data_IF_059276953575
#
_entry.id   IF_059276953575
#
_cell.length_a   1.000
_cell.length_b   1.000
_cell.length_c   1.000
_cell.angle_alpha   90.00
_cell.angle_beta   90.00
_cell.angle_gamma   90.00
#
_symmetry.space_group_name_H-M   'P 1'
#
loop_
_entity.id
_entity.type
_entity.pdbx_description
1 polymer ?
#
# COMPACT_ATOMS: atom_id res chain seq x y z
N UNK A 1 -8.53 26.09 -9.78
CA UNK A 1 -8.63 24.97 -8.91
C UNK A 1 -9.79 24.37 -8.97
N UNK A 2 -9.44 22.62 -9.33
CA UNK A 2 -10.53 21.96 -9.31
C UNK A 2 -11.22 21.60 -8.58
N UNK A 3 -12.46 21.82 -8.82
CA UNK A 3 -13.75 21.42 -7.58
C UNK A 3 -14.00 20.03 -8.03
N UNK A 4 -14.27 19.41 -7.43
CA UNK A 4 -15.07 17.92 -7.21
C UNK A 4 -13.53 16.66 -6.11
N UNK A 5 -12.72 17.45 -5.91
CA UNK A 5 -11.39 16.68 -5.32
C UNK A 5 -11.96 16.88 -3.75
N UNK A 6 -11.51 15.69 -2.79
CA UNK A 6 -11.45 15.66 -1.02
C UNK A 6 -10.06 16.01 -0.86
N UNK A 7 -9.51 16.06 -1.56
CA UNK A 7 -8.07 15.99 -1.50
C UNK A 7 -7.01 16.51 -2.11
N UNK A 8 -5.97 17.46 -2.18
CA UNK A 8 -5.19 17.49 -3.08
C UNK A 8 -3.41 17.33 -2.24
N UNK A 9 -2.52 16.47 -3.19
CA UNK A 9 -1.20 16.26 -2.71
C UNK A 9 -0.39 17.10 -3.81
N UNK A 10 0.52 18.26 -3.23
CA UNK A 10 1.76 18.78 -4.31
C UNK A 10 3.12 18.86 -3.83
N UNK A 11 3.75 18.57 -4.60
CA UNK A 11 4.63 18.88 -4.68
C UNK A 11 5.37 20.07 -5.13
N UNK A 12 6.40 20.39 -4.60
CA UNK A 12 7.29 22.06 -4.84
C UNK A 12 6.37 23.27 -4.75
N UNK A 13 5.08 22.92 -4.03
CA UNK A 13 4.02 24.05 -3.60
C UNK A 13 4.83 25.15 -3.77
N UNK A 14 3.95 26.40 -4.14
CA UNK A 14 4.77 27.74 -4.32
C UNK A 14 3.86 28.06 -2.57
N UNK A 15 5.01 28.61 -2.27
CA UNK A 15 5.40 29.37 -0.69
C UNK A 15 5.40 30.71 -1.26
N UNK A 16 5.04 31.78 0.17
CA UNK A 16 5.17 33.29 -0.14
C UNK A 16 6.70 33.24 0.35
N UNK A 17 7.85 34.02 -0.36
CA UNK A 17 8.89 34.07 -0.38
C UNK A 17 9.62 34.75 0.81
N UNK A 18 8.47 36.13 1.31
CA UNK A 18 8.34 36.28 2.56
C UNK A 18 9.16 35.82 4.09
N UNK A 19 7.33 34.92 4.48
CA UNK A 19 7.14 33.99 5.36
C UNK A 19 7.14 32.52 5.29
N UNK A 20 7.95 31.75 4.09
CA UNK A 20 7.91 30.74 3.70
C UNK A 20 7.11 29.79 4.13
N UNK A 21 5.82 30.18 4.20
CA UNK A 21 4.32 29.61 4.17
C UNK A 21 3.80 29.21 3.06
N UNK A 22 3.15 27.84 2.96
CA UNK A 22 2.43 28.08 1.89
C UNK A 22 0.66 29.03 2.00
N UNK A 23 0.15 28.68 0.90
CA UNK A 23 -1.57 29.92 1.01
C UNK A 23 -2.28 29.23 1.75
N UNK A 24 -3.18 30.07 2.62
CA UNK A 24 -4.17 29.60 3.39
C UNK A 24 -5.17 29.39 2.33
N UNK A 25 -6.35 28.53 2.54
CA UNK A 25 -7.67 28.67 1.65
C UNK A 25 -8.57 28.79 2.43
N UNK A 26 -10.20 29.27 1.80
CA UNK A 26 -11.28 29.54 2.68
C UNK A 26 -11.95 28.04 2.65
N UNK A 27 -11.81 27.09 2.26
CA UNK A 27 -12.36 25.75 1.59
C UNK A 27 -11.49 24.57 1.86
N UNK A 28 -9.99 24.67 2.33
CA UNK A 28 -8.92 23.59 2.53
C UNK A 28 -8.11 23.68 3.79
N UNK A 29 -8.06 22.63 4.29
CA UNK A 29 -7.31 22.58 5.42
C UNK A 29 -5.89 21.99 4.78
N UNK A 30 -4.70 22.94 5.29
CA UNK A 30 -3.62 22.65 4.53
C UNK A 30 -2.80 22.61 5.43
N UNK A 31 -1.39 20.93 5.04
CA UNK A 31 -1.32 20.23 6.20
C UNK A 31 0.14 20.26 5.51
N UNK A 32 1.06 20.94 6.35
CA UNK A 32 2.89 20.87 5.92
C UNK A 32 3.48 19.58 6.93
N UNK A 33 4.70 19.35 6.50
CA UNK A 33 5.25 18.45 7.40
C UNK A 33 5.52 18.65 8.99
N UNK A 34 5.51 17.83 9.97
CA UNK A 34 5.04 18.01 10.81
C UNK A 34 6.49 18.41 11.75
N UNK A 35 6.54 19.51 12.61
CA UNK A 35 7.69 19.92 13.13
C UNK A 35 8.71 20.72 12.30
N UNK A 36 7.94 21.10 11.05
CA UNK A 36 8.99 21.50 10.25
C UNK A 36 9.33 22.37 10.07
N UNK A 37 10.33 23.73 10.30
CA UNK A 37 9.98 25.48 10.22
C UNK A 37 11.12 25.96 9.24
N UNK A 38 11.27 26.19 8.23
CA UNK A 38 12.04 26.78 6.86
C UNK A 38 12.70 27.80 7.12
N UNK A 39 14.33 28.03 7.33
CA UNK A 39 14.77 29.14 7.60
C UNK A 39 15.26 29.63 6.36
N UNK A 40 14.91 29.59 5.43
CA UNK A 40 15.37 30.03 4.09
C UNK A 40 14.59 29.39 2.74
N UNK A 41 14.72 29.96 1.59
CA UNK A 41 13.98 29.66 0.53
C UNK A 41 14.76 28.16 -0.03
N UNK A 42 15.88 28.01 0.52
CA UNK A 42 16.04 26.51 -0.26
C UNK A 42 15.81 25.48 1.13
N UNK A 43 15.13 25.96 2.00
CA UNK A 43 14.50 24.44 3.00
C UNK A 43 13.17 24.95 3.29
N UNK A 44 12.57 26.03 2.32
CA UNK A 44 11.65 25.49 1.96
C UNK A 44 10.35 24.47 2.34
N UNK A 45 9.08 24.31 2.50
CA UNK A 45 8.25 23.35 2.36
C UNK A 45 8.67 22.74 0.67
N UNK A 46 8.98 21.88 0.65
CA UNK A 46 8.62 21.02 -0.60
C UNK A 46 7.66 19.91 -1.07
N UNK A 47 6.54 19.84 0.04
CA UNK A 47 5.40 18.40 0.07
C UNK A 47 4.71 19.41 0.77
N UNK A 48 3.08 19.45 0.39
CA UNK A 48 1.92 19.66 1.26
C UNK A 48 0.75 18.79 0.89
N UNK A 49 -0.28 18.62 1.44
CA UNK A 49 -1.37 17.92 1.55
C UNK A 49 -2.85 18.78 2.00
N UNK A 50 -3.30 19.51 0.90
CA UNK A 50 -4.34 20.09 1.09
C UNK A 50 -5.73 18.77 1.21
N UNK A 51 -6.65 19.14 2.48
CA UNK A 51 -7.92 18.15 2.69
C UNK A 51 -9.01 19.11 2.48
N UNK A 52 -10.34 19.00 2.18
CA UNK A 52 -11.37 19.60 2.07
C UNK A 52 -11.86 20.01 3.69
N UNK A 53 -12.23 21.45 4.09
CA UNK A 53 -13.02 21.70 5.14
C UNK A 53 -14.33 20.81 5.59
N UNK A 54 -14.85 19.76 4.59
CA UNK A 54 -15.71 18.94 4.53
C UNK A 54 -15.66 17.54 5.37
N UNK A 55 -14.02 17.21 5.76
CA UNK A 55 -13.20 16.33 5.93
C UNK A 55 -13.28 16.60 7.81
N UNK A 56 -13.66 16.24 8.49
CA UNK A 56 -13.55 16.26 9.79
C UNK A 56 -11.96 16.49 10.59
N UNK A 57 -11.90 18.01 11.15
CA UNK A 57 -9.75 17.20 11.80
C UNK A 57 -9.71 16.93 12.44
N UNK A 58 -11.03 15.59 13.22
CA UNK A 58 -10.65 14.81 14.44
C UNK A 58 -10.15 13.41 13.87
N UNK A 59 -10.68 13.36 12.52
CA UNK A 59 -10.40 12.19 11.88
C UNK A 59 -8.64 12.09 10.94
N UNK A 60 -7.89 13.38 11.06
CA UNK A 60 -7.01 13.78 9.98
C UNK A 60 -5.98 13.22 11.31
N UNK A 61 -5.02 12.09 11.39
CA UNK A 61 -3.53 11.94 12.57
C UNK A 61 -2.58 12.74 11.34
N UNK A 62 -1.86 13.61 11.60
CA UNK A 62 -0.84 13.55 10.77
C UNK A 62 0.79 13.09 11.53
N UNK A 63 1.31 12.38 10.59
CA UNK A 63 2.21 11.21 10.90
C UNK A 63 3.35 12.04 11.01
N UNK A 64 4.29 11.70 12.04
CA UNK A 64 5.86 12.96 12.61
C UNK A 64 6.43 12.40 11.09
N UNK A 65 7.28 13.38 10.48
CA UNK A 65 8.08 13.74 9.37
C UNK A 65 9.07 14.73 9.52
N UNK A 66 10.38 14.31 9.84
CA UNK A 66 11.47 15.20 10.11
C UNK A 66 12.05 15.72 8.76
N UNK A 67 11.20 15.74 7.31
CA UNK A 67 11.82 15.91 5.88
C UNK A 67 11.06 16.67 5.47
N UNK A 68 11.31 17.34 4.41
CA UNK A 68 10.23 18.79 3.55
C UNK A 68 9.55 17.80 2.74
N UNK A 69 10.59 17.31 2.22
CA UNK A 69 10.19 16.02 1.22
C UNK A 69 8.49 14.88 1.62
N UNK A 70 9.06 14.71 2.90
CA UNK A 70 7.63 14.00 2.98
C UNK A 70 6.72 14.60 3.82
N UNK A 71 5.35 14.68 3.32
CA UNK A 71 4.05 14.96 3.86
C UNK A 71 2.92 13.83 4.14
N UNK A 72 2.92 12.93 5.24
CA UNK A 72 2.15 12.18 5.75
C UNK A 72 0.75 12.35 6.50
N UNK A 73 -0.15 11.57 6.40
CA UNK A 73 -1.49 11.92 7.29
C UNK A 73 -1.98 10.27 7.20
N UNK A 74 -2.89 9.82 8.22
CA UNK A 74 -4.19 9.08 8.10
C UNK A 74 -5.05 9.41 8.49
N UNK A 75 -6.25 8.89 7.56
CA UNK A 75 -7.36 9.32 7.71
C UNK A 75 -7.92 7.98 8.44
N UNK A 76 -8.80 8.15 9.72
CA UNK A 76 -8.93 7.32 10.55
C UNK A 76 -10.57 6.60 9.83
N UNK A 77 -10.51 5.94 9.60
CA UNK A 77 -11.69 5.05 9.18
C UNK A 77 -11.83 3.49 10.19
N UNK A 78 -13.00 3.80 10.77
CA UNK A 78 -13.03 2.72 11.44
C UNK A 78 -12.99 1.43 11.40
N UNK A 79 -12.58 0.37 10.44
CA UNK A 79 -12.00 -0.51 10.11
C UNK A 79 -10.67 -0.39 9.49
N UNK A 80 -9.68 -1.47 9.88
CA UNK A 80 -8.27 -1.51 9.11
C UNK A 80 -8.25 -2.93 8.56
N UNK A 81 -6.77 -3.09 7.43
CA UNK A 81 -6.13 -4.16 7.50
C UNK A 81 -5.29 -4.41 6.28
N UNK A 82 -4.33 -4.62 6.39
CA UNK A 82 -2.72 -5.11 5.03
C UNK A 82 -2.63 -6.42 4.31
N UNK A 83 -2.48 -6.21 3.51
CA UNK A 83 -1.93 -7.57 2.21
C UNK A 83 -1.52 -7.73 1.24
N UNK A 84 -0.24 -7.45 0.79
CA UNK A 84 0.70 -7.60 -0.85
C UNK A 84 0.33 -8.53 -1.79
N UNK A 85 1.11 -7.69 -3.14
CA UNK A 85 2.08 -8.73 -3.95
C UNK A 85 2.29 -8.57 -5.41
N UNK A 86 3.40 -7.98 -5.63
CA UNK A 86 4.37 -8.21 -7.34
C UNK A 86 3.66 -6.34 -8.71
N UNK A 87 4.57 -6.40 -9.38
CA UNK A 87 5.80 -7.08 -9.76
C UNK A 87 6.41 -6.20 -11.13
N UNK A 88 7.30 -6.00 -11.75
CA UNK A 88 8.24 -5.77 -12.61
C UNK A 88 8.28 -4.20 -13.40
N UNK A 89 8.96 -3.62 -14.31
CA UNK A 89 10.32 -3.29 -14.34
C UNK A 89 11.13 -2.77 -14.87
N UNK A 90 11.74 -1.51 -14.01
CA UNK A 90 12.64 -0.10 -14.59
C UNK A 90 13.92 -0.07 -14.71
N UNK A 91 14.13 1.33 -14.10
CA UNK A 91 16.09 1.43 -13.99
C UNK A 91 16.06 1.20 -12.96
N UNK A 92 17.48 1.09 -12.09
CA UNK A 92 18.25 0.42 -11.23
C UNK A 92 17.73 0.72 -9.58
N UNK A 93 17.24 2.68 -9.31
CA UNK A 93 17.09 3.36 -8.26
C UNK A 93 15.31 3.17 -7.98
N UNK A 94 14.47 3.08 -9.34
CA UNK A 94 13.07 2.76 -9.56
C UNK A 94 12.84 1.90 -8.88
N UNK A 95 13.67 0.50 -9.47
CA UNK A 95 14.01 -0.88 -9.36
C UNK A 95 13.63 -1.06 -7.67
N UNK A 96 14.20 -0.33 -6.73
CA UNK A 96 14.47 -0.27 -5.42
C UNK A 96 13.56 0.36 -4.70
N UNK A 97 12.88 1.46 -5.41
CA UNK A 97 11.82 1.86 -4.66
C UNK A 97 10.96 0.74 -5.15
N UNK A 98 10.06 0.53 -6.22
CA UNK A 98 9.32 -0.16 -6.84
C UNK A 98 9.74 -1.33 -6.17
N UNK A 99 10.24 -2.39 -5.97
CA UNK A 99 10.71 -2.91 -4.56
C UNK A 99 10.80 -2.86 -3.10
N UNK A 100 10.70 -1.68 -2.84
CA UNK A 100 10.33 -1.48 -1.28
C UNK A 100 9.28 -1.25 -1.21
N UNK A 101 8.49 -0.35 -1.82
CA UNK A 101 7.17 0.00 -2.18
C UNK A 101 5.98 -1.74 -2.07
N UNK A 102 6.67 -2.52 -2.97
CA UNK A 102 6.15 -3.33 -3.22
C UNK A 102 6.48 -4.40 -2.31
N UNK A 103 7.08 -4.70 -1.50
CA UNK A 103 7.48 -5.39 -0.10
C UNK A 103 7.09 -5.00 1.25
N UNK A 104 6.59 -3.27 1.10
CA UNK A 104 5.66 -3.00 2.13
C UNK A 104 4.32 -2.94 1.50
N UNK A 105 3.86 -3.80 0.84
CA UNK A 105 2.53 -4.30 0.34
C UNK A 105 1.73 -3.22 -0.04
N UNK A 106 2.61 -2.46 -0.69
CA UNK A 106 1.93 -1.21 -2.10
C UNK A 106 2.09 -1.65 -3.65
N UNK A 107 1.13 -1.84 -4.17
CA UNK A 107 0.66 -1.63 -5.81
C UNK A 107 0.74 -0.39 -6.56
N UNK A 108 1.22 -0.59 -7.33
CA UNK A 108 1.92 1.09 -8.16
C UNK A 108 0.04 1.29 -9.17
N UNK A 109 -0.55 2.00 -9.19
CA UNK A 109 -2.09 2.11 -9.64
C UNK A 109 -2.14 3.22 -10.47
N UNK A 110 -0.72 4.12 -10.64
CA UNK A 110 -0.36 5.32 -11.91
C UNK A 110 -1.24 4.66 -13.58
N UNK A 111 -1.58 5.19 -14.44
CA UNK A 111 -1.67 4.79 -15.91
C UNK A 111 -0.18 4.12 -16.32
N UNK A 112 -0.21 2.78 -17.09
CA UNK A 112 0.83 2.62 -17.28
C UNK A 112 0.97 3.39 -18.85
N UNK A 113 2.08 3.59 -19.45
CA UNK A 113 2.75 4.40 -20.40
C UNK A 113 2.01 5.36 -21.01
N UNK A 114 1.61 6.68 -19.99
CA UNK A 114 1.02 7.85 -20.18
C UNK A 114 1.96 8.52 -19.51
N UNK A 115 2.47 9.38 -20.13
CA UNK A 115 3.96 10.60 -19.13
C UNK A 115 3.22 11.29 -18.17
N UNK A 116 3.63 12.05 -17.17
CA UNK A 116 3.67 12.94 -16.27
C UNK A 116 4.00 14.55 -16.64
N UNK A 117 5.29 14.05 -17.36
CA UNK A 117 6.38 15.21 -17.58
C UNK A 117 6.55 15.72 -18.87
N UNK A 118 6.68 16.31 -19.55
CA UNK A 118 7.67 16.85 -21.20
C UNK A 118 8.80 17.47 -21.15
N UNK A 119 9.62 17.02 -20.83
CA UNK A 119 11.34 17.74 -20.54
C UNK A 119 11.45 18.74 -22.01
N UNK A 120 12.03 19.75 -21.74
CA UNK A 120 12.09 20.93 -22.59
C UNK A 120 12.96 20.43 -24.22
N UNK A 121 13.65 19.00 -23.96
CA UNK A 121 14.18 18.19 -25.59
C UNK A 121 12.81 17.68 -26.27
N UNK A 122 11.09 17.59 -25.32
CA UNK A 122 9.87 16.71 -25.89
C UNK A 122 10.23 15.37 -25.62
N UNK A 123 10.76 14.70 -24.19
CA UNK A 123 11.36 13.59 -23.88
C UNK A 123 10.01 13.40 -23.10
N UNK A 124 8.96 12.34 -23.09
CA UNK A 124 8.16 12.05 -22.76
C UNK A 124 8.51 11.02 -21.53
N UNK A 125 8.31 11.32 -20.31
CA UNK A 125 8.37 10.16 -18.95
C UNK A 125 7.29 10.10 -17.66
N UNK A 126 7.50 9.23 -17.34
CA UNK A 126 6.44 8.92 -16.39
C UNK A 126 6.93 8.83 -14.83
N UNK A 127 6.83 10.15 -13.76
CA UNK A 127 7.62 9.98 -13.46
C UNK A 127 6.80 10.48 -11.80
N UNK A 128 6.00 10.83 -11.87
CA UNK A 128 4.95 10.97 -10.81
C UNK A 128 3.89 9.65 -10.64
N UNK A 129 4.12 9.19 -9.47
CA UNK A 129 3.28 7.72 -9.20
C UNK A 129 2.68 7.81 -7.60
N UNK A 130 1.17 7.04 -8.26
CA UNK A 130 0.46 6.92 -6.80
C UNK A 130 0.86 5.32 -7.26
N UNK A 131 0.86 5.08 -5.79
CA UNK A 131 0.73 3.97 -5.05
C UNK A 131 -0.21 3.61 -4.00
N UNK A 132 -1.19 3.02 -3.98
CA UNK A 132 -1.96 2.23 -3.09
C UNK A 132 -1.64 1.25 -1.94
N UNK A 133 -1.71 0.95 -0.93
CA UNK A 133 -1.68 -0.67 -0.19
C UNK A 133 -2.51 -1.85 -1.21
N UNK A 134 -1.99 -2.63 -0.96
CA UNK A 134 -2.16 -3.91 -1.79
C UNK A 134 -3.99 -4.26 -1.64
N UNK A 135 -4.92 -4.02 -0.07
CA UNK A 135 -5.94 -4.26 0.23
C UNK A 135 -7.24 -2.98 -0.41
N UNK A 136 -6.47 -1.89 -0.79
CA UNK A 136 -7.24 -0.53 -0.93
C UNK A 136 -6.96 -0.67 -2.86
N UNK A 137 -6.12 -1.61 -3.46
CA UNK A 137 -6.15 -1.67 -4.49
C UNK A 137 -7.82 -2.00 -5.21
N UNK A 138 -8.77 -2.98 -4.60
CA UNK A 138 -9.93 -3.44 -5.03
C UNK A 138 -11.05 -2.01 -5.08
N UNK A 139 -10.42 -1.17 -4.17
CA UNK A 139 -11.32 0.12 -3.77
C UNK A 139 -11.43 1.13 -4.76
N UNK A 140 -9.70 1.56 -5.34
CA UNK A 140 -9.88 1.98 -6.19
C UNK A 140 -10.36 1.95 -7.47
N UNK A 141 -11.34 3.05 -7.63
CA UNK A 141 -11.96 3.25 -8.50
C UNK A 141 -11.45 3.12 -10.30
N UNK A 142 -10.34 4.46 -10.06
CA UNK A 142 -9.94 5.11 -11.55
C UNK A 142 -8.64 5.39 -10.69
N UNK A 143 -7.39 5.68 -11.11
CA UNK A 143 -6.28 6.82 -11.41
C UNK A 143 -6.06 6.95 -12.76
N UNK A 144 -5.63 8.01 -13.10
CA UNK A 144 -5.71 9.03 -14.26
C UNK A 144 -4.87 10.19 -14.80
N UNK A 145 -3.90 9.74 -15.22
CA UNK A 145 -3.48 11.58 -15.63
C UNK A 145 -4.74 12.76 -15.83
N UNK A 146 -4.69 13.74 -16.00
CA UNK A 146 -5.36 14.80 -15.91
C UNK A 146 -4.61 15.72 -17.26
N UNK A 147 -5.76 15.66 -18.08
CA UNK A 147 -4.77 16.63 -19.22
C UNK A 147 -5.08 18.19 -19.57
N UNK A 148 -5.88 18.85 -17.92
CA UNK A 148 -5.40 20.28 -17.36
C UNK A 148 -4.16 19.85 -16.24
N UNK A 149 -3.66 20.83 -17.47
CA UNK A 149 -2.23 21.45 -17.00
C UNK A 149 -2.62 23.07 -15.87
N UNK A 150 -2.43 22.56 -14.81
CA UNK A 150 -2.69 23.86 -13.47
C UNK A 150 -1.17 24.75 -13.33
N UNK A 151 -0.30 25.18 -14.69
CA UNK A 151 0.48 26.01 -14.42
C UNK A 151 1.64 25.62 -14.09
N UNK A 152 1.76 23.98 -14.33
CA UNK A 152 3.46 23.36 -14.08
C UNK A 152 3.89 22.37 -15.41
N UNK A 153 4.65 22.34 -15.13
CA UNK A 153 5.47 21.55 -16.36
C UNK A 153 4.74 20.18 -16.04
N UNK A 154 4.44 19.35 -15.32
CA UNK A 154 4.01 18.23 -14.81
C UNK A 154 2.41 17.93 -14.97
N UNK A 155 1.91 16.65 -15.47
CA UNK A 155 0.33 16.93 -15.71
C UNK A 155 0.18 16.27 -13.93
N UNK A 156 -0.97 16.27 -13.47
CA UNK A 156 -1.79 15.85 -12.30
C UNK A 156 -1.87 14.43 -12.52
N UNK A 157 -1.63 13.84 -11.13
CA UNK A 157 -2.79 12.10 -11.32
C UNK A 157 -4.01 12.48 -10.54
N UNK A 158 -5.15 12.12 -10.80
CA UNK A 158 -6.45 12.11 -10.22
C UNK A 158 -7.02 10.81 -9.89
N UNK A 159 -7.03 10.37 -8.65
CA UNK A 159 -7.31 9.45 -8.03
C UNK A 159 -8.72 8.63 -7.70
N UNK A 160 -9.49 8.05 -7.44
CA UNK A 160 -10.65 7.62 -6.85
C UNK A 160 -11.02 6.73 -6.41
N UNK A 161 -11.58 6.97 -5.03
CA UNK A 161 -11.08 5.62 -4.36
C UNK A 161 -13.15 5.61 -3.34
N UNK A 162 -13.47 4.56 -3.81
CA UNK A 162 -14.61 4.50 -3.06
C UNK A 162 -14.53 3.23 -2.17
N UNK A 163 -14.41 3.73 -0.46
CA UNK A 163 -14.46 2.85 0.19
C UNK A 163 -15.73 2.05 1.00
N UNK A 164 -16.41 2.03 0.28
CA UNK A 164 -17.48 1.79 0.34
C UNK A 164 -17.87 -0.09 -0.45
N UNK A 165 -17.03 -0.04 -1.16
CA UNK A 165 -16.85 -1.40 -2.14
C UNK A 165 -16.45 -2.88 -1.41
N UNK A 166 -17.40 -3.58 -1.53
CA UNK A 166 -17.24 -4.61 -0.97
C UNK A 166 -16.37 -5.63 -0.82
N UNK A 167 -15.27 -6.22 -0.43
CA UNK A 167 -14.25 -6.83 -1.04
C UNK A 167 -14.57 -8.29 -1.39
N UNK A 168 -15.08 -8.95 -2.55
CA UNK A 168 -14.66 -10.27 -2.19
C UNK A 168 -13.69 -11.25 -1.71
N UNK A 169 -14.35 -11.45 -0.72
CA UNK A 169 -13.64 -12.22 0.99
C UNK A 169 -12.35 -13.38 0.17
N UNK A 170 -11.01 -13.06 -0.28
CA UNK A 170 -10.05 -14.14 -0.70
C UNK A 170 -9.31 -14.65 1.00
N UNK A 171 -9.44 -15.71 0.69
CA UNK A 171 -8.44 -16.74 1.74
C UNK A 171 -7.15 -17.24 0.97
N UNK A 172 -5.71 -17.25 1.38
CA UNK A 172 -4.32 -17.61 1.01
C UNK A 172 -5.07 -19.31 1.78
N UNK A 173 -5.01 -20.45 0.79
CA UNK A 173 -5.62 -21.69 1.25
C UNK A 173 -3.80 -22.83 1.54
N UNK A 174 -3.41 -22.65 2.28
CA UNK A 174 -2.29 -23.73 2.28
C UNK A 174 -2.65 -24.67 1.63
N UNK A 175 -1.65 -25.28 0.85
CA UNK A 175 -1.16 -27.19 0.01
C UNK A 175 -2.09 -27.57 1.16
N UNK A 176 -2.31 -29.10 0.86
CA UNK A 176 -2.57 -29.62 1.54
C UNK A 176 -1.16 -30.41 1.12
N UNK A 177 -0.44 -31.07 2.66
CA UNK A 177 0.88 -32.12 2.57
C UNK A 177 0.49 -33.24 1.62
N UNK A 178 -0.72 -33.80 1.47
CA UNK A 178 -0.72 -34.92 0.18
C UNK A 178 -0.86 -34.31 -1.20
N UNK A 179 -0.96 -32.66 -1.30
CA UNK A 179 -1.06 -32.11 -2.21
C UNK A 179 0.07 -31.21 -2.70
N UNK A 180 1.42 -31.40 -2.11
CA UNK A 180 2.49 -30.90 -2.15
C UNK A 180 3.18 -31.02 -3.71
N UNK A 181 3.70 -29.89 -4.19
CA UNK A 181 4.85 -30.35 -5.49
C UNK A 181 5.85 -30.09 -4.18
N UNK A 182 6.17 -32.24 -4.22
CA UNK A 182 7.71 -32.26 -3.09
C UNK A 182 8.76 -32.11 -3.90
N UNK A 183 9.25 -31.61 -5.40
CA UNK A 183 10.17 -31.16 -6.05
C UNK A 183 10.27 -29.50 -5.71
N UNK A 184 9.86 -28.93 -6.32
CA UNK A 184 9.20 -27.66 -5.93
C UNK A 184 9.62 -27.28 -4.70
N UNK A 185 9.28 -28.48 -3.68
CA UNK A 185 9.32 -27.89 -2.19
C UNK A 185 10.95 -28.18 -2.33
N UNK A 186 11.61 -28.87 -2.40
CA UNK A 186 12.94 -29.47 -2.15
C UNK A 186 14.02 -28.70 -2.42
N UNK A 187 13.66 -28.02 -3.79
CA UNK A 187 14.25 -27.30 -4.78
C UNK A 187 14.25 -25.80 -3.96
N UNK A 188 13.08 -25.38 -3.31
CA UNK A 188 12.86 -24.33 -2.66
C UNK A 188 13.74 -23.98 -1.20
N UNK A 189 13.39 -24.97 -0.57
CA UNK A 189 13.93 -25.54 0.86
C UNK A 189 15.18 -25.58 0.57
N UNK A 190 15.89 -26.62 -0.15
CA UNK A 190 17.25 -25.98 -0.44
C UNK A 190 17.83 -25.13 -0.76
N UNK A 191 17.67 -24.62 -2.02
CA UNK A 191 18.01 -23.02 -1.95
C UNK A 191 17.52 -21.82 -0.98
N UNK A 192 16.88 -22.04 -0.10
CA UNK A 192 16.80 -21.49 1.24
C UNK A 192 18.05 -21.63 2.04
N UNK A 193 18.52 -22.57 2.28
CA UNK A 193 19.57 -23.18 2.73
C UNK A 193 20.97 -23.45 2.50
N UNK A 194 21.17 -22.72 0.89
CA UNK A 194 22.31 -22.81 0.67
C UNK A 194 23.29 -22.24 1.59
N UNK A 195 23.29 -20.93 1.93
CA UNK A 195 24.54 -20.06 3.80
C UNK A 195 23.70 -20.86 4.66
N UNK A 196 23.48 -21.87 5.02
CA UNK A 196 22.63 -22.46 6.04
C UNK A 196 24.23 -22.61 6.98
N UNK A 197 23.86 -21.94 8.49
CA UNK A 197 25.18 -22.78 9.12
C UNK A 197 25.53 -23.86 9.10
N UNK A 198 26.91 -24.61 9.33
CA UNK A 198 27.38 -26.07 9.05
C UNK A 198 28.00 -26.32 10.36
N UNK A 199 28.17 -25.10 11.13
CA UNK A 199 28.39 -25.28 12.40
C UNK A 199 27.97 -24.04 13.54
N UNK A 200 27.63 -24.75 14.32
CA UNK A 200 27.06 -23.68 15.69
C UNK A 200 27.93 -23.63 17.15
N UNK A 201 28.44 -22.78 17.71
CA UNK A 201 29.34 -22.96 18.48
C UNK A 201 28.73 -22.09 20.10
N UNK A 202 27.41 -21.26 19.97
CA UNK A 202 26.70 -21.26 21.34
C UNK A 202 24.99 -21.11 20.90
N UNK A 203 24.55 -21.11 22.04
CA UNK A 203 22.89 -21.34 21.88
C UNK A 203 22.35 -20.32 21.48
N UNK A 204 23.02 -19.78 21.04
CA UNK A 204 22.11 -18.46 20.33
C UNK A 204 21.97 -18.46 19.00
N UNK A 205 23.50 -19.08 18.58
CA UNK A 205 23.22 -19.72 17.13
C UNK A 205 22.29 -20.45 16.92
N UNK A 206 22.13 -21.68 17.81
CA UNK A 206 21.31 -22.77 17.99
C UNK A 206 20.04 -22.66 17.38
N UNK A 207 19.79 -21.50 18.21
CA UNK A 207 18.38 -21.18 18.33
C UNK A 207 17.88 -20.03 16.77
N UNK A 208 18.94 -19.89 16.08
CA UNK A 208 18.87 -18.77 15.19
C UNK A 208 18.80 -19.24 13.81
N UNK A 209 19.74 -20.81 14.03
CA UNK A 209 19.92 -21.64 12.82
C UNK A 209 18.17 -22.19 12.99
N UNK A 210 17.43 -22.55 13.99
CA UNK A 210 16.41 -23.04 14.13
C UNK A 210 15.22 -22.62 13.20
N UNK A 211 15.64 -20.92 13.75
CA UNK A 211 14.33 -20.35 13.34
C UNK A 211 14.32 -20.24 11.56
N UNK A 212 15.69 -20.06 11.32
CA UNK A 212 16.21 -19.82 9.76
C UNK A 212 15.57 -20.76 9.06
N UNK A 213 15.84 -22.40 9.47
CA UNK A 213 15.59 -23.67 9.06
C UNK A 213 13.95 -23.42 9.21
N UNK A 214 12.93 -23.08 10.40
CA UNK A 214 11.59 -23.34 10.66
C UNK A 214 11.20 -22.13 9.49
N UNK A 215 11.63 -20.84 9.21
CA UNK A 215 11.51 -19.77 8.09
C UNK A 215 11.25 -20.52 6.67
N UNK A 216 12.59 -20.71 6.46
CA UNK A 216 12.44 -21.39 4.74
C UNK A 216 11.61 -22.91 4.60
N UNK A 217 11.46 -23.69 5.75
CA UNK A 217 10.31 -24.97 5.71
C UNK A 217 8.91 -24.03 5.54
N UNK A 218 8.63 -23.20 6.58
CA UNK A 218 7.21 -22.34 6.11
C UNK A 218 7.28 -21.88 4.91
N UNK A 219 7.96 -21.27 4.79
CA UNK A 219 8.46 -20.23 3.08
C UNK A 219 7.94 -20.88 2.20
N UNK A 220 8.50 -22.19 1.73
CA UNK A 220 8.39 -23.07 1.01
C UNK A 220 7.24 -24.39 0.95
N UNK A 221 6.86 -23.77 1.86
CA UNK A 221 5.17 -24.81 2.04
C UNK A 221 3.93 -23.84 1.84
N UNK A 222 4.35 -22.30 2.38
CA UNK A 222 3.43 -21.47 2.40
C UNK A 222 3.11 -20.95 0.36
N UNK A 223 4.20 -20.72 -0.24
CA UNK A 223 4.43 -20.12 -1.56
C UNK A 223 3.49 -21.32 -2.15
N UNK A 224 3.54 -22.41 -2.46
CA UNK A 224 2.56 -23.55 -2.79
C UNK A 224 1.38 -23.03 -2.32
N UNK A 225 0.67 -22.60 -1.51
CA UNK A 225 -0.93 -22.32 -1.28
C UNK A 225 -1.47 -21.63 -2.35
N UNK A 226 -2.67 -21.68 -2.30
CA UNK A 226 -3.30 -21.21 -3.58
C UNK A 226 -4.54 -20.17 -2.84
N UNK A 227 -4.24 -18.84 -3.85
CA UNK A 227 -5.22 -17.44 -3.25
C UNK A 227 -6.92 -18.25 -3.65
N UNK A 228 -7.51 -18.30 -3.03
CA UNK A 228 -8.92 -18.78 -3.28
C UNK A 228 -9.89 -17.46 -3.32
N UNK A 229 -10.52 -17.23 -4.04
CA UNK A 229 -11.99 -16.21 -4.48
C UNK A 229 -13.16 -16.80 -3.37
N UNK A 230 -13.35 -16.34 -2.20
CA UNK A 230 -14.58 -16.67 -1.37
C UNK A 230 -16.23 -17.02 -2.26
N UNK A 231 -16.56 -17.61 -2.86
CA UNK A 231 -18.17 -17.97 -3.96
C UNK A 231 -19.13 -18.34 -2.13
N UNK A 232 -19.95 -17.05 -1.77
CA UNK A 232 -21.02 -17.12 -1.29
C UNK A 232 -21.98 -18.26 -1.82
N UNK A 233 -21.95 -18.56 -2.92
CA UNK A 233 -22.94 -19.44 -3.26
C UNK A 233 -22.43 -21.10 -3.21
N UNK A 234 -21.39 -21.09 -3.00
CA UNK A 234 -20.74 -22.41 -2.25
C UNK A 234 -20.38 -22.70 -0.93
N UNK A 235 -21.60 -23.32 -0.47
CA UNK A 235 -21.44 -23.44 1.15
C UNK A 235 -20.46 -24.41 1.21
N UNK A 236 -19.52 -24.34 2.20
CA UNK A 236 -18.49 -25.70 2.82
C UNK A 236 -19.10 -27.08 2.48
N UNK A 237 -18.31 -28.10 1.45
CA UNK A 237 -18.40 -29.23 1.21
C UNK A 237 -18.66 -30.30 2.59
N UNK A 238 -17.83 -29.56 3.38
CA UNK A 238 -18.44 -30.35 4.50
C UNK A 238 -19.37 -29.94 5.93
N UNK A 239 -19.78 -28.72 5.38
CA UNK A 239 -21.00 -28.15 6.00
C UNK A 239 -22.75 -28.66 5.59
N UNK A 240 -22.94 -29.59 6.70
CA UNK A 240 -24.17 -30.20 6.74
C UNK A 240 -25.42 -28.97 7.22
N UNK A 241 -26.41 -28.29 6.19
CA UNK A 241 -26.76 -27.40 6.64
C UNK A 241 -27.86 -27.91 7.96
N UNK A 242 -27.96 -28.74 7.88
CA UNK A 242 -29.68 -29.44 8.00
C UNK A 242 -29.19 -29.97 9.96
N UNK A 243 -27.86 -30.63 9.88
CA UNK A 243 -27.19 -30.59 11.13
C UNK A 243 -26.74 -29.27 11.73
N UNK A 244 -26.04 -28.59 11.26
CA UNK A 244 -25.81 -27.38 11.99
C UNK A 244 -26.00 -25.79 11.74
N UNK A 245 -26.75 -25.70 10.48
CA UNK A 245 -27.89 -24.22 10.68
C UNK A 245 -28.52 -24.42 12.04
N UNK A 246 -29.32 -25.10 12.50
CA UNK A 246 -29.77 -25.26 13.99
C UNK A 246 -29.01 -25.24 15.34
N UNK A 247 -28.06 -25.46 14.96
CA UNK A 247 -26.81 -25.12 16.47
C UNK A 247 -26.45 -24.14 16.19
N UNK A 248 -26.37 -23.45 15.25
CA UNK A 248 -25.84 -22.25 15.20
C UNK A 248 -26.47 -21.05 15.44
N UNK A 249 -27.59 -20.72 14.95
CA UNK A 249 -28.97 -20.31 15.45
C UNK A 249 -28.86 -20.20 17.05
N UNK A 250 -29.30 -21.71 17.67
CA UNK A 250 -28.99 -21.39 19.07
C UNK A 250 -27.91 -21.05 20.11
N UNK A 251 -26.85 -21.08 19.34
CA UNK A 251 -25.19 -20.71 19.97
C UNK A 251 -25.88 -18.94 19.93
N UNK A 252 -26.30 -18.30 19.14
CA UNK A 252 -26.53 -16.88 18.13
C UNK A 252 -27.21 -16.35 19.81
N UNK A 253 -28.20 -17.29 19.58
CA UNK A 253 -29.81 -16.80 20.75
C UNK A 253 -28.81 -16.95 22.31
N UNK A 254 -28.02 -18.14 22.44
CA UNK A 254 -27.56 -17.65 23.83
C UNK A 254 -26.07 -16.89 24.10
N UNK A 255 -26.03 -16.04 22.87
CA UNK A 255 -25.15 -14.64 23.08
C UNK A 255 -25.84 -13.45 22.66
N UNK A 256 -27.11 -13.57 23.18
CA UNK A 256 -28.14 -12.20 23.45
C UNK A 256 -28.74 -12.01 25.09
#
# INVERSE_FOLDING_TARGET
MVEGYDALLLQEPWVNPINLQIPGHAAWHAIVPFDYYAQDYASRIKTCIYLRHTIPTALIRQLPSRSPLLTAIELLDSEGGIGSTGFGTISTDAKTLIHLCGSAGFKLVSPKGTATFVSLWGQWTAIDLTWVNYPLTTKVVSCRVLLENFGSDHQALATVINPHLKLPITYHNTASLSSLDHFSYTTNVGQALEEFPTTFKTTAEIDTGVHLLSEAINKAFLSQGKTIRMNPTRHKSWWDKDILDPILKSWNLARK
#
